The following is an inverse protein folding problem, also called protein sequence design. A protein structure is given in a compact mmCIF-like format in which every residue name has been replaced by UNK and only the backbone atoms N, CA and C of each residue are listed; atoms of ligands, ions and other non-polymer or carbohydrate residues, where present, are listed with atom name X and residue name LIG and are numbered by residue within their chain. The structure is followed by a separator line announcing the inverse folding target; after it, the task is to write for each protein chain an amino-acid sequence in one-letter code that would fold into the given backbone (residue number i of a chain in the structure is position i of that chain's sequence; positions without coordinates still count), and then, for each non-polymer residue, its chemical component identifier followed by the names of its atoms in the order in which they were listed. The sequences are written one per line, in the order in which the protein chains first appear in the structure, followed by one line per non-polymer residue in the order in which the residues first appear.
data_IF_800344290228
#
_entry.id   IF_800344290228
#
_cell.length_a   1.000
_cell.length_b   1.000
_cell.length_c   1.000
_cell.angle_alpha   90.00
_cell.angle_beta   90.00
_cell.angle_gamma   90.00
#
_symmetry.space_group_name_H-M   'P 1'
#
loop_
_entity.id
_entity.type
_entity.pdbx_description
1 polymer ?
#
# COMPACT_ATOMS: atom_id res chain seq x y z
N UNK A 1 -17.45 -54.98 -0.22
CA UNK A 1 -17.01 -53.80 0.30
C UNK A 1 -17.02 -53.80 1.90
N UNK A 2 -16.14 -54.25 2.44
CA UNK A 2 -16.70 -54.00 4.42
C UNK A 2 -16.44 -52.91 4.90
N UNK A 3 -18.05 -52.82 5.88
CA UNK A 3 -19.10 -52.13 6.61
C UNK A 3 -18.18 -50.99 7.03
N UNK A 4 -16.55 -51.55 7.58
CA UNK A 4 -15.53 -50.83 8.27
C UNK A 4 -14.57 -49.76 7.73
N UNK A 5 -14.36 -50.50 6.36
CA UNK A 5 -14.17 -49.25 5.59
C UNK A 5 -14.69 -47.98 5.26
N UNK A 6 -15.95 -48.03 5.04
CA UNK A 6 -16.68 -47.25 4.72
C UNK A 6 -17.23 -46.32 5.92
N UNK A 7 -17.24 -46.71 7.16
CA UNK A 7 -17.39 -46.13 8.65
C UNK A 7 -16.26 -45.74 8.83
N UNK A 8 -14.88 -46.35 8.70
CA UNK A 8 -13.32 -44.84 8.69
C UNK A 8 -13.76 -44.08 7.65
N UNK A 9 -14.19 -44.18 6.62
CA UNK A 9 -14.11 -43.13 5.59
C UNK A 9 -15.07 -42.35 5.88
N UNK A 10 -16.05 -42.47 6.46
CA UNK A 10 -17.18 -41.50 6.79
C UNK A 10 -16.81 -40.40 8.20
N UNK A 11 -15.69 -41.23 9.03
CA UNK A 11 -15.28 -41.07 10.29
C UNK A 11 -14.46 -40.11 9.90
N UNK A 12 -12.92 -40.42 9.01
CA UNK A 12 -12.14 -39.69 8.36
C UNK A 12 -12.54 -38.42 7.19
N UNK A 13 -13.96 -38.21 7.02
CA UNK A 13 -14.28 -37.02 6.64
C UNK A 13 -15.16 -36.24 7.40
N UNK A 14 -16.06 -37.15 7.99
CA UNK A 14 -16.17 -36.22 9.57
C UNK A 14 -15.61 -35.35 10.21
N UNK A 15 -14.46 -36.08 10.70
CA UNK A 15 -13.51 -35.48 11.77
C UNK A 15 -12.42 -34.96 10.59
N UNK A 16 -11.88 -35.33 9.82
CA UNK A 16 -11.29 -34.33 8.51
C UNK A 16 -11.98 -33.20 7.56
N UNK A 17 -13.34 -32.89 8.07
CA UNK A 17 -14.34 -31.90 7.57
C UNK A 17 -13.64 -31.07 8.45
N UNK A 18 -14.32 -31.14 9.54
CA UNK A 18 -13.65 -29.91 10.50
C UNK A 18 -12.31 -29.88 10.84
N UNK A 19 -11.30 -30.25 10.77
CA UNK A 19 -9.96 -30.25 11.02
C UNK A 19 -9.44 -28.97 9.77
N UNK A 20 -9.91 -29.42 8.49
CA UNK A 20 -9.70 -29.08 7.38
C UNK A 20 -10.07 -27.44 7.69
N UNK A 21 -11.95 -27.55 7.76
CA UNK A 21 -12.17 -26.41 7.96
C UNK A 21 -11.74 -25.19 8.84
N UNK A 22 -11.23 -25.79 10.24
CA UNK A 22 -10.31 -25.22 10.96
C UNK A 22 -9.06 -24.58 10.70
N UNK A 23 -8.45 -24.97 9.70
CA UNK A 23 -7.36 -24.99 9.06
C UNK A 23 -7.35 -23.74 7.86
N UNK A 24 -8.27 -23.88 7.34
CA UNK A 24 -9.37 -22.68 6.31
C UNK A 24 -9.05 -21.98 6.83
N UNK A 25 -9.93 -21.93 7.87
CA UNK A 25 -10.34 -20.45 8.86
C UNK A 25 -8.99 -19.64 9.17
N UNK A 26 -8.45 -20.53 9.46
CA UNK A 26 -6.71 -20.09 10.01
C UNK A 26 -6.27 -19.06 9.06
N UNK A 27 -5.96 -20.25 7.30
CA UNK A 27 -5.03 -19.43 6.40
C UNK A 27 -6.27 -18.18 5.83
N UNK A 28 -7.31 -18.35 6.06
CA UNK A 28 -7.89 -17.57 5.14
C UNK A 28 -7.88 -16.07 6.15
N UNK A 29 -7.51 -16.19 7.65
CA UNK A 29 -7.60 -15.12 8.89
C UNK A 29 -6.68 -14.00 8.46
N UNK A 30 -5.13 -15.31 8.22
CA UNK A 30 -3.77 -14.99 7.66
C UNK A 30 -4.21 -14.36 6.41
N UNK A 31 -4.96 -14.63 5.35
CA UNK A 31 -4.76 -14.04 3.84
C UNK A 31 -5.68 -12.61 3.94
N UNK A 32 -6.90 -12.62 4.76
CA UNK A 32 -7.67 -11.23 4.68
C UNK A 32 -6.63 -9.91 5.80
N UNK A 33 -5.80 -10.45 6.63
CA UNK A 33 -5.36 -9.45 7.48
C UNK A 33 -4.13 -8.93 6.28
N UNK A 34 -3.36 -9.49 5.54
CA UNK A 34 -2.42 -9.02 4.46
C UNK A 34 -3.12 -8.73 3.15
N UNK A 35 -4.48 -8.96 3.14
CA UNK A 35 -4.90 -8.10 2.15
C UNK A 35 -5.42 -7.07 2.76
N UNK A 36 -6.02 -6.76 4.14
CA UNK A 36 -6.82 -5.56 4.41
C UNK A 36 -5.23 -4.65 4.78
N UNK A 37 -4.12 -5.10 4.95
CA UNK A 37 -2.71 -4.08 5.49
C UNK A 37 -2.38 -3.70 3.85
N UNK A 38 -2.57 -4.16 2.60
CA UNK A 38 -2.06 -3.72 1.49
C UNK A 38 -2.95 -2.77 1.12
N UNK A 39 -4.78 -3.57 1.35
CA UNK A 39 -5.54 -2.35 0.73
C UNK A 39 -5.18 -0.91 1.73
N UNK A 40 -4.93 -1.07 2.97
CA UNK A 40 -4.62 0.43 3.96
C UNK A 40 -3.24 0.81 2.99
N UNK A 41 -2.20 0.56 2.93
CA UNK A 41 -1.11 1.08 2.25
C UNK A 41 -0.97 1.60 1.08
N UNK A 42 -1.91 1.07 -0.09
CA UNK A 42 -2.52 1.61 -0.93
C UNK A 42 -2.84 2.60 -1.18
N UNK A 43 -4.23 2.44 0.26
CA UNK A 43 -4.76 4.05 -0.05
C UNK A 43 -3.60 5.23 0.48
N UNK A 44 -3.22 4.91 1.50
CA UNK A 44 -2.17 5.72 1.65
C UNK A 44 -1.27 6.57 1.03
N UNK A 45 -0.47 5.50 0.30
CA UNK A 45 0.27 5.41 -1.04
C UNK A 45 -0.02 6.57 -2.08
N UNK A 46 -1.53 6.14 -2.22
CA UNK A 46 -2.46 7.01 -3.48
C UNK A 46 -2.86 8.45 -3.18
N UNK A 47 -2.92 8.41 -1.23
CA UNK A 47 -2.80 9.93 -0.93
C UNK A 47 -1.55 10.72 -1.16
N UNK A 48 -0.42 9.95 -0.71
CA UNK A 48 0.76 10.52 -0.55
C UNK A 48 1.13 11.09 -2.19
N UNK A 49 1.18 10.01 -3.18
CA UNK A 49 1.31 10.66 -4.54
C UNK A 49 0.51 12.19 -5.07
N UNK A 50 -0.93 11.89 -4.25
CA UNK A 50 -1.90 13.28 -4.74
C UNK A 50 -1.08 14.58 -4.25
N UNK A 51 -0.36 14.62 -2.92
CA UNK A 51 0.03 15.41 -2.05
C UNK A 51 1.40 15.74 -2.78
N UNK A 52 2.18 14.83 -3.07
CA UNK A 52 3.46 14.84 -3.73
C UNK A 52 3.16 16.02 -4.72
N UNK A 53 2.17 15.29 -5.82
CA UNK A 53 1.85 15.96 -7.29
C UNK A 53 1.61 17.44 -6.99
N UNK A 54 0.50 17.48 -6.58
CA UNK A 54 0.05 18.97 -5.78
C UNK A 54 1.58 19.91 -5.14
N UNK A 55 2.39 19.57 -4.53
CA UNK A 55 3.76 20.08 -4.68
C UNK A 55 4.58 20.52 -5.70
N UNK A 56 4.21 20.09 -6.80
CA UNK A 56 5.32 19.90 -7.71
C UNK A 56 4.48 21.22 -8.45
N UNK A 57 3.53 21.37 -8.96
CA UNK A 57 2.24 22.41 -9.29
C UNK A 57 1.30 22.95 -8.64
N UNK A 58 1.70 23.22 -6.99
CA UNK A 58 1.14 24.19 -6.25
C UNK A 58 -0.16 25.05 -6.71
N UNK A 59 0.30 26.03 -7.92
CA UNK A 59 -0.46 27.09 -8.65
C UNK A 59 -2.22 26.29 -9.08
N UNK A 60 -2.17 25.24 -9.66
CA UNK A 60 -2.92 24.66 -10.48
C UNK A 60 -3.71 23.09 -9.15
N UNK A 61 -2.71 22.90 -8.67
CA UNK A 61 -4.24 21.92 -7.84
C UNK A 61 -3.87 22.03 -6.68
N UNK A 62 -3.48 23.11 -5.97
CA UNK A 62 -4.11 23.53 -4.16
C UNK A 62 -5.38 23.36 -4.33
N UNK A 63 -5.50 24.33 -5.21
CA UNK A 63 -7.30 24.93 -5.66
C UNK A 63 -8.17 23.63 -5.47
N UNK A 64 -7.45 22.77 -6.45
CA UNK A 64 -8.44 21.38 -6.02
C UNK A 64 -8.61 20.47 -5.24
N UNK A 65 -7.56 20.55 -4.70
CA UNK A 65 -7.11 19.80 -3.17
C UNK A 65 -7.69 20.41 -1.99
N UNK A 66 -7.96 22.32 -1.77
CA UNK A 66 -8.41 22.67 -1.14
C UNK A 66 -10.12 21.94 -0.95
N UNK A 67 -10.77 21.61 -2.31
CA UNK A 67 -11.91 21.27 -2.06
C UNK A 67 -12.49 20.14 -1.57
N UNK A 68 -11.55 19.32 -1.34
CA UNK A 68 -11.34 18.05 -0.88
C UNK A 68 -10.87 17.78 0.22
N UNK A 69 -9.63 18.48 1.17
CA UNK A 69 -8.79 18.85 1.99
C UNK A 69 -8.76 20.25 2.31
N UNK A 70 -9.67 20.70 3.17
CA UNK A 70 -10.19 22.18 3.75
C UNK A 70 -9.02 22.44 4.73
N UNK A 71 -8.08 21.58 4.79
CA UNK A 71 -7.25 21.82 5.81
C UNK A 71 -5.89 22.04 5.14
N UNK A 72 -5.61 22.05 3.83
CA UNK A 72 -4.70 22.18 3.21
C UNK A 72 -5.00 23.69 2.26
N UNK A 73 -4.68 24.86 2.55
CA UNK A 73 -4.83 25.74 2.61
C UNK A 73 -3.93 26.55 1.26
N UNK A 74 -2.49 26.36 1.81
CA UNK A 74 -1.18 26.94 0.97
C UNK A 74 -0.06 25.81 1.02
N UNK A 75 0.73 25.71 0.68
CA UNK A 75 1.98 25.48 0.54
C UNK A 75 2.82 25.16 1.63
N UNK A 76 2.45 25.70 2.17
CA UNK A 76 3.05 25.31 3.84
C UNK A 76 2.41 24.10 4.66
N UNK A 77 0.77 24.76 4.62
CA UNK A 77 0.25 23.12 5.22
C UNK A 77 0.37 21.84 4.26
N UNK A 78 0.86 22.18 2.72
CA UNK A 78 1.00 20.78 2.27
C UNK A 78 2.02 20.49 2.70
N UNK A 79 3.11 21.02 2.67
CA UNK A 79 4.76 20.47 3.17
C UNK A 79 4.29 20.05 4.64
N UNK A 80 3.33 20.63 5.75
CA UNK A 80 3.63 19.77 7.13
C UNK A 80 2.58 18.22 6.56
N UNK A 81 1.60 18.34 6.09
CA UNK A 81 1.15 17.43 5.67
C UNK A 81 1.98 16.40 4.71
N UNK A 82 2.90 16.39 4.51
CA UNK A 82 4.00 15.67 3.34
C UNK A 82 5.17 15.00 4.24
N UNK A 83 5.28 16.26 5.46
CA UNK A 83 6.31 15.39 6.27
C UNK A 83 5.64 15.05 7.10
N UNK A 84 4.38 14.76 7.59
CA UNK A 84 3.75 13.59 8.64
C UNK A 84 3.54 12.81 7.84
N UNK A 85 3.29 12.35 6.51
CA UNK A 85 2.75 11.09 6.08
C UNK A 85 4.32 10.33 5.67
N UNK A 86 5.40 11.30 5.84
CA UNK A 86 6.93 11.14 5.81
C UNK A 86 7.08 10.06 6.87
N UNK A 87 6.94 10.60 8.39
CA UNK A 87 6.98 9.93 9.47
C UNK A 87 6.17 8.87 9.27
N UNK A 88 4.60 9.30 9.14
CA UNK A 88 3.67 8.21 9.12
C UNK A 88 4.42 6.74 8.38
N UNK A 89 5.12 6.74 6.81
CA UNK A 89 5.19 6.03 6.64
C UNK A 89 6.42 4.63 7.13
N UNK A 90 6.86 5.15 8.09
CA UNK A 90 7.44 4.66 9.02
C UNK A 90 7.08 3.27 9.82
N UNK A 91 5.92 3.02 9.66
CA UNK A 91 5.02 2.21 10.32
C UNK A 91 4.33 1.09 9.52
N UNK A 92 4.62 1.29 7.96
CA UNK A 92 3.98 0.89 6.96
C UNK A 92 4.31 -0.18 5.98
N UNK A 93 5.39 1.49 5.49
CA UNK A 93 5.97 1.21 4.13
C UNK A 93 7.61 0.88 4.70
N UNK A 94 8.52 0.14 3.23
CA UNK A 94 9.82 -0.65 3.38
C UNK A 94 10.40 0.40 3.53
N UNK A 95 12.07 0.33 3.97
CA UNK A 95 12.95 1.49 3.80
C UNK A 95 13.41 1.94 2.49
N UNK A 96 12.86 1.57 1.22
CA UNK A 96 13.27 2.16 -0.25
C UNK A 96 12.33 3.20 -0.24
N UNK A 97 11.06 2.95 0.34
CA UNK A 97 9.53 4.07 0.21
C UNK A 97 10.17 5.42 1.25
N UNK A 98 10.75 4.90 2.25
CA UNK A 98 10.57 5.86 3.11
C UNK A 98 11.76 6.76 2.73
N UNK A 99 13.39 6.09 2.47
CA UNK A 99 14.15 6.58 1.72
C UNK A 99 14.14 7.48 0.52
N UNK A 100 13.18 7.48 -0.30
CA UNK A 100 12.66 8.04 -1.55
C UNK A 100 11.78 9.08 -1.47
N UNK A 101 10.67 9.00 -0.22
CA UNK A 101 9.84 10.06 -0.09
C UNK A 101 10.72 11.09 0.81
N UNK A 102 11.49 10.73 1.73
CA UNK A 102 12.81 11.44 2.46
C UNK A 102 12.87 12.32 1.42
N UNK A 103 13.86 11.77 0.27
CA UNK A 103 14.39 12.67 -0.99
C UNK A 103 13.56 13.84 -1.29
N UNK A 104 12.33 12.97 -1.73
CA UNK A 104 11.55 13.93 -2.20
C UNK A 104 11.27 15.30 -1.50
N UNK A 105 10.97 15.41 -0.21
CA UNK A 105 10.65 15.72 0.65
C UNK A 105 11.68 16.67 1.18
N UNK A 106 12.79 16.87 0.66
CA UNK A 106 13.96 17.80 0.92
C UNK A 106 14.70 18.54 -0.45
N UNK A 107 14.05 17.34 -1.76
CA UNK A 107 13.98 17.83 -3.00
C UNK A 107 13.28 17.44 -4.08
N UNK A 108 12.14 18.27 -3.71
CA UNK A 108 10.52 17.92 -4.54
C UNK A 108 10.83 18.35 -5.89
N UNK A 109 11.47 17.32 -6.78
CA UNK A 109 11.84 17.48 -8.57
C UNK A 109 10.44 16.20 -9.11
N UNK A 110 10.47 16.45 -10.22
CA UNK A 110 9.75 15.10 -11.25
C UNK A 110 10.36 14.17 -11.09
N UNK A 111 11.79 14.08 -11.01
CA UNK A 111 12.46 12.64 -10.74
C UNK A 111 11.96 11.92 -9.49
N UNK A 112 12.28 12.60 -8.32
CA UNK A 112 12.50 12.10 -6.88
C UNK A 112 10.60 11.82 -7.03
N UNK A 113 9.85 12.35 -7.47
CA UNK A 113 8.17 12.21 -7.33
C UNK A 113 8.22 10.94 -8.26
N UNK A 114 8.60 10.72 -9.24
CA UNK A 114 8.49 9.32 -9.91
C UNK A 114 9.91 7.92 -9.40
N UNK A 115 10.35 8.63 -8.46
CA UNK A 115 11.44 7.14 -8.04
C UNK A 115 10.74 6.78 -6.76
N UNK A 116 9.81 7.93 -6.16
CA UNK A 116 9.34 7.49 -4.85
C UNK A 116 7.69 6.59 -5.52
N UNK A 117 7.51 6.65 -6.34
CA UNK A 117 6.29 6.01 -6.86
C UNK A 117 6.57 4.63 -7.26
N UNK A 118 7.56 4.77 -8.19
CA UNK A 118 7.98 3.73 -8.55
C UNK A 118 8.94 2.36 -7.34
N UNK A 119 9.21 3.17 -5.74
CA UNK A 119 9.50 2.54 -5.21
C UNK A 119 8.23 1.88 -4.45
N UNK A 120 6.77 2.75 -3.95
CA UNK A 120 5.82 2.16 -3.97
C UNK A 120 5.08 1.26 -4.42
N UNK A 121 5.07 1.09 -5.78
CA UNK A 121 4.86 0.22 -6.62
C UNK A 121 5.71 -0.93 -6.11
N UNK A 122 6.65 -0.86 -6.11
CA UNK A 122 7.43 -2.22 -5.62
C UNK A 122 7.62 -2.69 -4.56
N UNK A 123 6.89 -1.45 -3.34
CA UNK A 123 6.42 -2.27 -2.24
C UNK A 123 5.18 -2.90 -2.29
N UNK A 124 4.21 -2.19 -2.75
CA UNK A 124 3.14 -2.87 -2.57
C UNK A 124 2.64 -4.51 -3.29
N UNK A 125 3.68 -4.62 -4.69
CA UNK A 125 3.71 -5.72 -5.61
C UNK A 125 4.51 -6.76 -5.65
N UNK A 126 5.95 -6.66 -4.98
CA UNK A 126 6.73 -7.26 -5.16
C UNK A 126 7.42 -7.08 -6.39
N UNK A 127 7.39 -6.84 -7.87
CA UNK A 127 7.30 -6.93 -8.91
C UNK A 127 8.98 -5.67 -9.12
N UNK A 128 9.94 -6.32 -10.15
CA UNK A 128 10.77 -5.28 -10.76
C UNK A 128 10.10 -4.66 -11.58
N UNK A 129 9.92 -3.64 -10.95
CA UNK A 129 8.80 -2.74 -12.31
C UNK A 129 10.29 -1.84 -13.69
N UNK A 130 10.11 -2.13 -14.80
CA UNK A 130 11.17 -1.41 -15.77
C UNK A 130 10.74 -0.23 -16.25
N UNK A 131 10.00 0.40 -15.76
CA UNK A 131 9.57 1.72 -15.85
C UNK A 131 10.60 2.92 -15.39
N UNK A 132 11.19 3.59 -16.57
CA UNK A 132 12.24 4.63 -16.34
C UNK A 132 11.63 5.80 -16.24
N UNK A 133 12.76 6.99 -15.89
CA UNK A 133 12.34 8.33 -16.18
C UNK A 133 12.11 8.92 -17.45
N UNK A 134 12.48 8.15 -18.47
CA UNK A 134 12.59 8.28 -19.86
C UNK A 134 11.75 7.76 -20.93
N UNK A 135 10.47 6.71 -20.04
CA UNK A 135 9.64 6.31 -20.33
C UNK A 135 8.32 7.29 -20.05
N UNK A 136 8.62 8.39 -19.82
CA UNK A 136 7.47 9.42 -18.99
C UNK A 136 7.42 10.72 -19.04
N UNK A 137 8.44 10.79 -20.16
CA UNK A 137 9.07 12.47 -20.73
C UNK A 137 8.67 12.29 -22.48
#
# INVERSE_FOLDING_TARGET
MNNELLIAIISSLGLGGIASALITQWINKDKNIQESKKIQMQKRYLAIMILMFAFLDPKKQLKKLSSHRPDINNLQDLKNELELETLNSLIFANDSVVKALNEFTKNPTKQNYIKTVVSMRRDLWGGKTKVTLEDLN
#
